data_IF_706111277529
#
_entry.id   IF_706111277529
#
_cell.length_a   1.000
_cell.length_b   1.000
_cell.length_c   1.000
_cell.angle_alpha   90.00
_cell.angle_beta   90.00
_cell.angle_gamma   90.00
#
_symmetry.space_group_name_H-M   'P 1'
#
loop_
_entity.id
_entity.type
_entity.pdbx_description
1 polymer ?
#
# COMPACT_ATOMS: atom_id res chain seq x y z
N UNK A 1 32.11 -1.85 -85.19
CA UNK A 1 31.63 -2.79 -84.97
C UNK A 1 30.60 -1.76 -83.92
N UNK A 2 29.74 -1.48 -83.40
CA UNK A 2 28.84 -0.56 -82.34
C UNK A 2 29.02 -1.13 -81.13
N UNK A 3 29.76 -0.76 -80.16
CA UNK A 3 29.68 -1.19 -78.57
C UNK A 3 28.68 -0.99 -78.16
N UNK A 4 27.98 -1.47 -77.36
CA UNK A 4 26.31 -1.12 -77.01
C UNK A 4 26.29 -1.19 -75.74
N UNK A 5 26.62 0.07 -74.98
CA UNK A 5 27.02 0.08 -73.37
C UNK A 5 25.66 -0.40 -72.83
N UNK A 6 26.28 -1.64 -71.94
CA UNK A 6 25.32 -2.07 -70.62
C UNK A 6 25.52 -1.36 -69.54
N UNK A 7 24.42 -0.65 -69.75
CA UNK A 7 24.36 0.99 -68.31
C UNK A 7 23.06 1.33 -67.62
N UNK A 8 22.11 0.07 -67.64
CA UNK A 8 20.68 0.40 -67.46
C UNK A 8 20.37 -0.75 -66.22
N UNK A 9 20.96 -1.55 -65.85
CA UNK A 9 20.72 -2.59 -64.79
C UNK A 9 20.31 -2.32 -63.41
N UNK A 10 21.12 -1.51 -62.93
CA UNK A 10 21.24 -1.38 -61.38
C UNK A 10 20.21 -0.65 -60.96
N UNK A 11 19.95 0.70 -61.26
CA UNK A 11 18.64 1.48 -60.60
C UNK A 11 17.61 0.59 -60.05
N UNK A 12 16.64 -0.51 -60.71
CA UNK A 12 15.74 -0.93 -60.29
C UNK A 12 16.02 -1.61 -59.15
N UNK A 13 17.15 -2.41 -59.14
CA UNK A 13 17.83 -2.92 -57.99
C UNK A 13 17.67 -2.50 -56.56
N UNK A 14 18.41 -1.16 -56.95
CA UNK A 14 18.69 -0.46 -55.60
C UNK A 14 17.58 0.18 -55.34
N UNK A 15 16.50 0.70 -55.91
CA UNK A 15 15.40 1.36 -55.66
C UNK A 15 14.97 0.18 -54.80
N UNK A 16 14.82 -1.15 -55.26
CA UNK A 16 14.22 -2.38 -54.45
C UNK A 16 14.44 -2.42 -53.24
N UNK A 17 16.14 -2.69 -52.92
CA UNK A 17 16.62 -3.03 -51.95
C UNK A 17 16.29 -1.97 -50.93
N UNK A 18 16.29 -0.30 -51.27
CA UNK A 18 16.25 0.88 -50.39
C UNK A 18 14.69 0.60 -49.68
N UNK A 19 13.63 -0.08 -50.96
CA UNK A 19 12.10 0.13 -50.49
C UNK A 19 11.99 -0.93 -49.55
N UNK A 20 12.67 -2.19 -49.79
CA UNK A 20 13.12 -3.39 -48.59
C UNK A 20 13.59 -3.10 -47.64
N UNK A 21 14.59 -2.41 -47.10
CA UNK A 21 15.21 -1.56 -46.47
C UNK A 21 14.10 -1.00 -45.52
N UNK A 22 13.54 -0.05 -46.15
CA UNK A 22 12.66 0.99 -45.51
C UNK A 22 11.31 -0.07 -44.92
N UNK A 23 10.56 -0.79 -45.74
CA UNK A 23 9.88 -1.47 -44.94
C UNK A 23 9.56 -2.41 -43.60
N UNK A 24 11.52 -2.94 -43.98
CA UNK A 24 12.07 -3.88 -42.32
C UNK A 24 12.10 -2.75 -41.36
N UNK A 25 13.12 -1.42 -41.72
CA UNK A 25 12.94 -0.80 -40.76
C UNK A 25 11.50 -0.09 -40.05
N UNK A 26 10.96 0.07 -40.80
CA UNK A 26 9.06 0.78 -40.10
C UNK A 26 8.43 -0.58 -39.62
N UNK A 27 8.78 -2.17 -39.87
CA UNK A 27 8.10 -3.03 -39.29
C UNK A 27 8.65 -3.14 -37.78
N UNK A 28 10.33 -2.84 -37.73
CA UNK A 28 11.00 -2.51 -36.57
C UNK A 28 10.62 -2.04 -35.78
N UNK A 29 10.90 -1.06 -36.11
CA UNK A 29 9.68 0.37 -35.36
C UNK A 29 8.88 0.02 -34.55
N UNK A 30 7.65 -0.24 -35.87
CA UNK A 30 6.21 -0.85 -35.10
C UNK A 30 6.67 -1.26 -33.56
N UNK A 31 7.25 -3.05 -34.32
CA UNK A 31 7.41 -3.58 -33.15
C UNK A 31 7.71 -3.20 -31.92
N UNK A 32 9.04 -2.76 -31.48
CA UNK A 32 9.67 -1.86 -31.05
C UNK A 32 8.37 -1.09 -29.82
N UNK A 33 8.13 -0.28 -30.49
CA UNK A 33 6.65 0.89 -30.15
C UNK A 33 5.97 -0.05 -29.44
N UNK A 34 5.12 -0.92 -30.08
CA UNK A 34 4.25 -1.99 -29.58
C UNK A 34 4.91 -2.59 -28.44
N UNK A 35 6.01 -3.58 -28.38
CA UNK A 35 6.73 -4.10 -27.05
C UNK A 35 6.54 -3.08 -25.79
N UNK A 36 7.33 -1.87 -25.96
CA UNK A 36 7.34 -0.82 -25.08
C UNK A 36 5.96 -0.55 -24.84
N UNK A 37 4.89 -0.22 -25.09
CA UNK A 37 3.79 -0.26 -24.61
C UNK A 37 3.34 -1.19 -23.85
N UNK A 38 3.72 -2.46 -24.11
CA UNK A 38 2.96 -3.17 -23.91
C UNK A 38 4.06 -3.80 -22.24
N UNK A 39 5.24 -3.37 -22.30
CA UNK A 39 5.99 -3.36 -21.04
C UNK A 39 5.83 -2.34 -19.89
N UNK A 40 5.02 -1.14 -20.24
CA UNK A 40 4.91 -0.45 -19.52
C UNK A 40 3.58 -0.64 -18.80
N UNK A 41 2.71 -1.00 -19.65
CA UNK A 41 1.17 -1.80 -19.56
C UNK A 41 1.37 -2.49 -18.93
N UNK A 42 2.35 -3.69 -18.38
CA UNK A 42 3.19 -4.80 -17.63
C UNK A 42 3.00 -4.31 -16.85
N UNK A 43 4.20 -3.45 -16.46
CA UNK A 43 4.67 -2.78 -14.89
C UNK A 43 3.97 -2.06 -14.15
N UNK A 44 2.78 -1.41 -14.81
CA UNK A 44 1.86 -1.05 -14.29
C UNK A 44 0.94 -2.02 -13.80
N UNK A 45 0.34 -2.96 -14.19
CA UNK A 45 -0.24 -4.17 -14.09
C UNK A 45 0.02 -4.80 -12.77
N UNK A 46 1.29 -5.04 -12.60
CA UNK A 46 2.55 -5.39 -11.54
C UNK A 46 2.17 -4.98 -10.41
N UNK A 47 2.47 -3.63 -10.26
CA UNK A 47 2.30 -2.44 -9.25
C UNK A 47 1.44 -2.34 -8.40
N UNK A 48 -0.08 -2.41 -9.68
CA UNK A 48 -1.63 -2.43 -9.03
C UNK A 48 -1.76 -4.26 -8.36
N UNK A 49 -1.01 -5.19 -9.02
CA UNK A 49 -1.20 -6.56 -8.25
C UNK A 49 -0.99 -6.47 -6.82
N UNK A 50 0.48 -5.81 -7.04
CA UNK A 50 0.88 -5.40 -5.77
C UNK A 50 0.42 -4.88 -4.28
N UNK A 51 -0.49 -3.54 -5.07
CA UNK A 51 -1.38 -3.20 -4.53
C UNK A 51 -2.24 -3.65 -3.77
N UNK A 52 -2.57 -4.09 -4.94
CA UNK A 52 -4.23 -5.21 -4.34
C UNK A 52 -3.99 -6.59 -3.20
N UNK A 53 -2.85 -6.94 -3.35
CA UNK A 53 -2.23 -7.93 -2.62
C UNK A 53 -2.28 -7.66 -1.12
N UNK A 54 -1.88 -6.29 -0.99
CA UNK A 54 -1.41 -5.55 0.25
C UNK A 54 -2.37 -5.20 0.98
N UNK A 55 -3.39 -4.48 0.19
CA UNK A 55 -4.91 -3.92 0.43
C UNK A 55 -5.60 -5.49 0.91
N UNK A 56 -5.83 -6.94 -0.09
CA UNK A 56 -6.52 -7.88 0.58
C UNK A 56 -6.17 -8.19 2.49
N UNK A 57 -4.65 -8.39 1.78
CA UNK A 57 -3.99 -8.69 3.34
C UNK A 57 -4.34 -8.15 4.41
N UNK A 58 -3.85 -6.92 4.37
CA UNK A 58 -4.59 -6.05 5.35
C UNK A 58 -6.34 -6.02 6.07
N UNK A 59 -7.34 -6.26 4.99
CA UNK A 59 -8.03 -6.22 5.11
C UNK A 59 -8.35 -7.52 5.57
N UNK A 60 -8.03 -8.82 5.08
CA UNK A 60 -8.32 -10.43 5.71
C UNK A 60 -8.04 -9.71 6.78
N UNK A 61 -7.08 -9.43 7.71
CA UNK A 61 -6.81 -9.17 9.17
C UNK A 61 -7.58 -8.08 10.07
N UNK A 62 -8.00 -7.26 9.73
CA UNK A 62 -8.71 -6.24 9.99
C UNK A 62 -10.02 -7.10 10.56
N UNK A 63 -10.41 -7.85 8.99
CA UNK A 63 -11.56 -8.60 9.61
C UNK A 63 -11.58 -9.58 10.77
N UNK A 64 -10.58 -10.06 10.87
CA UNK A 64 -10.26 -11.25 11.48
C UNK A 64 -10.40 -11.16 13.02
N UNK A 65 -9.66 -9.63 13.03
CA UNK A 65 -9.52 -8.60 14.97
C UNK A 65 -11.07 -8.83 14.52
N UNK A 66 -12.07 -7.80 13.75
CA UNK A 66 -13.46 -7.41 13.95
C UNK A 66 -14.05 -8.34 14.49
N UNK A 67 -14.20 -10.02 13.70
CA UNK A 67 -14.75 -10.73 14.65
C UNK A 67 -14.45 -11.21 15.44
N UNK A 68 -13.47 -11.61 16.20
CA UNK A 68 -12.43 -12.08 17.17
C UNK A 68 -12.92 -10.76 18.15
N UNK A 69 -12.59 -9.75 17.97
CA UNK A 69 -13.28 -8.85 18.65
C UNK A 69 -14.70 -8.68 19.32
N UNK A 70 -15.69 -8.69 18.35
CA UNK A 70 -17.03 -9.05 18.65
C UNK A 70 -17.33 -10.02 19.02
N UNK A 71 -16.34 -10.97 19.70
CA UNK A 71 -16.54 -12.36 20.60
C UNK A 71 -16.67 -11.94 22.24
N UNK A 72 -15.41 -11.15 22.08
CA UNK A 72 -15.01 -10.90 23.53
C UNK A 72 -16.42 -9.39 23.55
N UNK A 73 -16.05 -8.72 23.16
CA UNK A 73 -17.30 -7.76 23.17
C UNK A 73 -18.76 -7.68 23.48
N UNK A 74 -19.45 -8.75 22.74
CA UNK A 74 -20.51 -9.69 22.98
C UNK A 74 -20.34 -10.36 24.11
N UNK A 75 -19.19 -10.97 25.10
CA UNK A 75 -19.18 -11.95 26.33
C UNK A 75 -18.71 -10.81 27.35
N UNK A 76 -18.24 -9.48 27.12
CA UNK A 76 -18.54 -8.41 27.94
C UNK A 76 -19.73 -8.02 28.33
N UNK A 77 -20.54 -7.66 26.88
CA UNK A 77 -22.15 -6.96 27.13
C UNK A 77 -23.47 -8.28 27.67
N UNK A 78 -22.68 -9.10 28.22
CA UNK A 78 -23.15 -10.35 28.78
C UNK A 78 -23.39 -9.96 30.54
N UNK A 79 -22.20 -9.61 30.66
CA UNK A 79 -21.63 -9.30 32.23
C UNK A 79 -21.39 -8.03 32.85
N UNK A 80 -22.50 -7.21 32.45
CA UNK A 80 -22.32 -5.65 32.72
C UNK A 80 -22.49 -4.85 34.05
N UNK A 81 -23.06 -6.43 35.10
CA UNK A 81 -23.84 -6.24 36.47
C UNK A 81 -22.17 -6.65 37.26
N UNK A 82 -21.35 -7.05 36.81
CA UNK A 82 -20.38 -7.86 37.48
C UNK A 82 -18.55 -6.87 37.29
N UNK A 83 -18.08 -5.89 37.96
CA UNK A 83 -16.99 -5.70 37.13
C UNK A 83 -15.60 -6.79 36.88
N UNK A 84 -15.82 -7.67 37.87
CA UNK A 84 -14.70 -9.19 37.70
C UNK A 84 -15.47 -9.88 36.93
N UNK A 85 -16.54 -10.15 36.37
CA UNK A 85 -16.89 -10.81 35.31
C UNK A 85 -16.70 -10.15 33.94
N UNK A 86 -16.65 -8.59 33.84
CA UNK A 86 -15.84 -8.38 32.54
C UNK A 86 -14.45 -8.99 32.36
N UNK A 87 -14.10 -8.33 33.69
CA UNK A 87 -12.26 -8.60 33.35
C UNK A 87 -11.97 -10.04 33.16
N UNK A 88 -13.01 -11.17 33.61
CA UNK A 88 -12.16 -12.37 32.98
C UNK A 88 -12.99 -12.56 31.79
N UNK A 89 -14.04 -11.93 31.26
CA UNK A 89 -14.73 -11.82 29.90
C UNK A 89 -13.53 -11.37 28.85
N UNK A 90 -13.30 -10.19 29.12
CA UNK A 90 -11.42 -9.61 28.68
C UNK A 90 -10.39 -10.53 28.57
N UNK A 91 -10.13 -11.18 29.50
CA UNK A 91 -9.07 -12.39 29.66
C UNK A 91 -9.30 -13.50 29.12
N UNK A 92 -10.70 -13.85 29.12
CA UNK A 92 -10.52 -15.32 28.22
C UNK A 92 -10.51 -15.39 26.98
N UNK A 93 -11.02 -14.73 26.06
CA UNK A 93 -10.39 -14.83 24.68
C UNK A 93 -9.06 -13.51 24.42
N UNK A 94 -8.44 -13.17 25.14
CA UNK A 94 -7.73 -12.40 24.53
C UNK A 94 -6.18 -13.42 24.01
N UNK A 95 -6.18 -14.18 24.49
CA UNK A 95 -5.09 -14.88 23.23
C UNK A 95 -5.17 -15.62 21.91
N UNK A 96 -6.60 -15.33 21.55
CA UNK A 96 -7.41 -15.95 20.27
C UNK A 96 -6.40 -15.04 19.23
N UNK A 97 -6.60 -13.85 19.64
CA UNK A 97 -5.72 -13.09 18.39
C UNK A 97 -4.61 -12.45 18.28
N UNK A 98 -3.57 -12.69 18.19
CA UNK A 98 -2.30 -12.78 18.14
C UNK A 98 -1.87 -11.03 17.46
N UNK A 99 -2.96 -10.47 16.87
CA UNK A 99 -2.43 -9.44 15.97
C UNK A 99 -2.97 -8.31 16.77
N UNK A 100 -3.85 -8.85 17.69
CA UNK A 100 -4.27 -7.51 19.03
C UNK A 100 -3.11 -7.65 20.12
N UNK A 101 -3.07 -6.29 20.53
CA UNK A 101 -2.15 -6.12 21.13
C UNK A 101 -3.15 -5.69 22.98
N UNK A 102 -4.13 -5.56 22.79
CA UNK A 102 -4.67 -5.93 24.51
C UNK A 102 -6.10 -5.81 23.99
N UNK A 103 -7.43 -5.46 24.68
CA UNK A 103 -9.00 -5.43 24.70
C UNK A 103 -9.01 -4.60 25.80
N UNK A 104 -9.99 -3.42 26.03
CA UNK A 104 -10.08 -2.88 27.05
C UNK A 104 -11.74 -2.62 26.94
N UNK A 105 -12.31 -2.43 28.09
CA UNK A 105 -13.75 -1.77 28.06
C UNK A 105 -13.82 -0.63 29.28
N UNK A 106 -14.28 0.74 28.34
CA UNK A 106 -14.37 1.77 29.12
C UNK A 106 -15.32 2.21 29.17
N UNK A 107 -16.33 2.21 30.72
CA UNK A 107 -17.20 2.13 31.27
C UNK A 107 -17.96 3.37 31.65
N UNK A 108 -19.34 3.91 31.19
CA UNK A 108 -19.57 5.39 31.79
C UNK A 108 -19.12 5.59 32.83
N UNK A 109 -18.66 6.61 33.34
CA UNK A 109 -18.58 7.19 34.41
C UNK A 109 -19.45 6.73 35.70
N UNK A 110 -18.65 6.27 36.73
CA UNK A 110 -19.54 5.72 38.08
C UNK A 110 -20.37 4.45 37.87
N UNK A 111 -20.11 3.65 36.20
CA UNK A 111 -21.11 2.74 36.66
C UNK A 111 -21.03 1.78 37.69
N UNK A 112 -19.73 1.24 37.83
CA UNK A 112 -19.65 0.99 38.99
C UNK A 112 -19.56 1.10 40.30
N UNK A 113 -19.70 1.64 41.02
CA UNK A 113 -19.69 2.63 42.46
C UNK A 113 -18.33 2.25 43.33
N UNK A 114 -18.44 0.81 42.96
CA UNK A 114 -17.37 0.50 44.11
C UNK A 114 -15.69 0.44 43.33
N UNK A 115 -15.56 0.59 42.06
CA UNK A 115 -14.78 1.07 41.20
C UNK A 115 -13.73 2.15 40.58
N UNK A 116 -15.33 3.13 41.97
CA UNK A 116 -14.79 4.73 40.98
C UNK A 116 -15.55 5.24 40.23
N UNK A 117 -14.64 6.72 39.94
CA UNK A 117 -15.53 7.58 38.38
C UNK A 117 -15.41 6.59 37.26
N UNK A 118 -13.65 6.32 37.19
CA UNK A 118 -13.11 5.62 36.04
C UNK A 118 -12.84 4.16 36.04
N UNK A 119 -13.64 3.36 35.49
CA UNK A 119 -13.42 2.07 35.59
C UNK A 119 -13.12 1.47 33.69
N UNK A 120 -11.86 1.78 33.51
CA UNK A 120 -11.56 0.78 32.22
C UNK A 120 -10.18 -0.26 32.26
N UNK A 121 -11.02 -1.68 32.35
CA UNK A 121 -10.23 -2.64 32.72
C UNK A 121 -8.96 -2.86 31.19
N UNK A 122 -8.06 -2.83 31.01
CA UNK A 122 -7.48 -3.22 30.03
C UNK A 122 -6.54 -4.83 30.01
N UNK A 123 -6.84 -5.88 29.46
CA UNK A 123 -6.02 -7.31 29.22
C UNK A 123 -5.07 -6.81 27.82
N UNK A 124 -4.00 -6.77 28.29
CA UNK A 124 -2.71 -6.91 27.35
C UNK A 124 -1.86 -7.58 27.63
N UNK A 125 -1.18 -8.01 26.35
CA UNK A 125 0.14 -8.42 26.47
C UNK A 125 1.57 -7.83 26.86
N UNK A 126 2.28 -8.16 28.06
CA UNK A 126 3.69 -7.90 28.44
C UNK A 126 4.70 -8.17 27.46
N UNK A 127 5.82 -7.67 27.78
CA UNK A 127 6.61 -7.68 27.10
C UNK A 127 7.55 -9.31 27.09
N UNK A 128 6.79 -9.90 28.14
CA UNK A 128 6.97 -11.52 28.16
C UNK A 128 6.05 -12.48 27.51
N UNK A 129 5.59 -11.79 26.73
CA UNK A 129 4.11 -11.98 25.52
C UNK A 129 3.12 -12.72 26.71
N UNK A 130 2.46 -12.49 27.85
CA UNK A 130 1.88 -12.89 29.05
C UNK A 130 0.75 -11.57 28.94
N UNK A 131 -0.15 -11.92 29.07
CA UNK A 131 -1.84 -11.39 28.80
C UNK A 131 -1.26 -10.90 30.75
N UNK A 132 -1.67 -10.06 31.14
CA UNK A 132 -1.75 -9.06 32.18
C UNK A 132 -3.13 -8.48 32.39
N UNK A 133 -4.13 -7.63 33.64
CA UNK A 133 -4.58 -6.62 33.20
C UNK A 133 -4.52 -5.51 34.10
N UNK A 134 -4.22 -4.70 33.29
CA UNK A 134 -4.11 -2.65 33.67
C UNK A 134 -5.87 -2.18 34.04
N UNK A 135 -5.74 -1.45 35.26
CA UNK A 135 -6.87 -0.21 35.22
C UNK A 135 -6.06 0.78 35.00
N UNK A 136 -6.79 1.37 33.71
CA UNK A 136 -5.99 1.99 32.87
C UNK A 136 -6.61 3.86 33.03
N UNK A 137 -8.03 3.54 33.19
CA UNK A 137 -8.51 4.91 33.37
C UNK A 137 -8.55 5.67 34.88
N UNK A 138 -8.18 6.57 34.92
CA UNK A 138 -7.77 8.04 35.73
C UNK A 138 -8.03 9.04 35.79
N UNK A 139 -8.17 9.75 36.86
CA UNK A 139 -8.04 11.55 36.42
C UNK A 139 -7.01 11.83 35.30
N UNK A 140 -5.32 11.03 35.24
CA UNK A 140 -4.21 11.45 34.46
C UNK A 140 -4.52 11.02 32.26
N UNK A 141 -5.48 9.66 32.86
CA UNK A 141 -5.93 9.19 31.88
C UNK A 141 -7.56 9.17 31.72
N UNK A 142 -8.07 10.13 31.18
CA UNK A 142 -10.01 10.31 31.37
C UNK A 142 -10.29 9.66 29.71
N UNK A 143 -10.67 8.59 29.59
CA UNK A 143 -10.39 8.46 28.05
C UNK A 143 -12.55 8.78 27.94
N UNK A 144 -13.33 9.57 28.59
CA UNK A 144 -14.42 10.25 28.40
C UNK A 144 -13.99 11.13 27.49
N UNK A 145 -12.83 11.90 27.54
CA UNK A 145 -12.30 13.08 26.45
C UNK A 145 -11.55 12.37 25.17
N UNK A 146 -11.52 11.10 24.85
CA UNK A 146 -10.61 10.65 24.12
C UNK A 146 -11.40 10.64 23.02
N UNK A 147 -10.98 10.79 21.26
CA UNK A 147 -12.17 10.96 20.14
C UNK A 147 -12.92 9.90 19.90
N UNK A 148 -12.39 8.50 20.50
CA UNK A 148 -13.00 7.06 19.72
C UNK A 148 -14.40 7.09 20.82
N UNK A 149 -14.13 7.16 22.60
CA UNK A 149 -15.15 7.38 23.22
C UNK A 149 -15.95 8.33 22.95
N UNK A 150 -16.11 9.39 22.03
CA UNK A 150 -16.74 10.87 22.11
C UNK A 150 -17.71 10.36 20.98
N UNK A 151 -16.66 9.65 19.60
CA UNK A 151 -17.19 9.31 18.65
C UNK A 151 -18.22 7.43 19.15
N UNK A 152 -17.77 6.89 19.34
CA UNK A 152 -18.78 5.40 20.11
C UNK A 152 -20.22 6.27 20.53
N UNK A 153 -20.16 7.12 21.35
CA UNK A 153 -21.15 7.37 22.09
C UNK A 153 -22.18 8.06 20.88
N UNK A 154 -21.51 8.65 19.86
CA UNK A 154 -22.42 9.55 18.91
C UNK A 154 -23.00 8.44 17.92
N UNK A 155 -22.36 7.46 17.31
CA UNK A 155 -22.69 6.55 16.15
C UNK A 155 -23.01 5.71 16.87
N UNK A 156 -23.34 4.54 17.78
CA UNK A 156 -23.66 3.92 17.99
C UNK A 156 -23.57 2.03 17.29
N UNK A 157 -22.28 2.52 16.46
CA UNK A 157 -21.78 1.60 15.53
C UNK A 157 -20.22 1.30 16.12
N UNK A 158 -19.92 -0.16 15.70
CA UNK A 158 -18.72 -0.16 15.47
C UNK A 158 -17.41 0.22 14.41
N UNK A 159 -16.83 0.92 14.66
CA UNK A 159 -15.23 1.44 13.81
C UNK A 159 -14.41 1.24 13.97
N UNK A 160 -13.38 1.86 13.18
CA UNK A 160 -10.99 1.74 13.21
C UNK A 160 -11.65 3.33 13.64
N UNK A 161 -10.58 3.53 14.65
CA UNK A 161 -10.67 4.67 15.12
C UNK A 161 -9.02 5.67 13.87
N UNK A 162 -9.22 6.75 13.78
CA UNK A 162 -7.91 6.91 13.44
C UNK A 162 -6.81 6.75 14.28
N UNK A 163 -5.67 6.45 13.52
CA UNK A 163 -4.25 6.32 14.49
C UNK A 163 -3.77 7.41 15.33
N UNK A 164 -3.85 6.93 16.46
CA UNK A 164 -3.09 7.57 17.60
C UNK A 164 -1.99 7.22 18.48
N UNK A 165 -1.42 7.93 19.26
CA UNK A 165 -0.21 7.80 20.02
C UNK A 165 -0.82 7.38 21.72
N UNK A 166 -0.72 6.49 22.44
CA UNK A 166 -1.37 6.53 23.96
C UNK A 166 0.26 6.47 24.47
N UNK A 167 -0.16 6.83 25.79
CA UNK A 167 0.93 6.67 26.69
C UNK A 167 -0.05 6.93 28.20
N UNK A 168 -0.15 5.85 28.81
CA UNK A 168 -0.89 6.33 30.84
C UNK A 168 0.39 6.49 31.68
N UNK A 169 1.45 6.81 31.23
CA UNK A 169 2.44 7.51 32.40
C UNK A 169 3.06 6.56 33.16
N UNK A 170 2.66 5.01 32.61
CA UNK A 170 3.66 3.52 33.03
C UNK A 170 4.44 3.16 31.97
N UNK A 171 4.01 1.53 32.08
CA UNK A 171 4.91 1.07 30.57
C UNK A 171 4.14 0.66 29.48
N UNK A 172 2.77 1.14 29.33
CA UNK A 172 1.64 0.81 27.95
C UNK A 172 2.15 2.37 27.39
N UNK A 173 2.73 2.28 26.30
CA UNK A 173 3.13 3.46 25.07
C UNK A 173 3.39 3.17 24.02
N UNK A 174 2.74 3.26 23.14
CA UNK A 174 2.40 3.31 21.22
C UNK A 174 2.00 4.40 20.68
N UNK A 175 2.05 3.37 19.47
CA UNK A 175 1.10 3.93 18.20
C UNK A 175 0.43 2.37 17.98
N UNK A 176 -1.09 2.85 17.97
CA UNK A 176 -2.17 2.54 18.22
C UNK A 176 -3.40 2.58 16.66
N UNK A 177 -3.85 1.40 16.37
CA UNK A 177 -5.27 1.82 16.03
C UNK A 177 -6.23 0.52 16.31
N UNK A 178 -7.60 1.42 16.71
CA UNK A 178 -8.39 0.81 17.81
C UNK A 178 -9.40 0.29 16.99
N UNK A 179 -10.36 -0.97 17.05
CA UNK A 179 -11.23 -1.70 16.11
C UNK A 179 -12.23 -1.03 17.99
N UNK A 180 -13.25 -0.09 17.39
CA UNK A 180 -13.82 0.43 18.63
C UNK A 180 -15.55 0.03 18.47
N UNK A 181 -16.14 -0.87 19.63
CA UNK A 181 -17.54 -1.31 19.90
C UNK A 181 -18.40 -0.63 20.89
N UNK A 182 -19.21 0.36 20.84
CA UNK A 182 -20.18 0.89 22.41
C UNK A 182 -20.94 -0.71 22.70
N UNK A 183 -21.17 -0.49 23.41
CA UNK A 183 -22.05 -1.59 24.15
C UNK A 183 -23.23 -1.10 25.22
N UNK A 184 -24.23 -1.14 24.90
CA UNK A 184 -25.52 -0.80 25.34
C UNK A 184 -26.20 -1.60 26.20
N UNK A 185 -26.91 -1.00 27.25
CA UNK A 185 -27.95 -1.52 28.39
C UNK A 185 -29.28 -2.03 27.58
N UNK A 186 -29.84 -3.10 28.39
CA UNK A 186 -31.57 -3.30 27.37
C UNK A 186 -32.33 -1.90 27.33
N UNK A 187 -32.04 -0.68 28.33
CA UNK A 187 -32.71 0.45 28.35
C UNK A 187 -32.20 1.60 26.79
N UNK A 188 -30.85 0.97 25.94
CA UNK A 188 -30.07 1.73 25.15
C UNK A 188 -29.59 2.75 25.52
N UNK A 189 -29.46 2.34 26.67
CA UNK A 189 -28.34 3.74 27.09
C UNK A 189 -26.47 2.96 27.23
N UNK A 190 -25.93 3.86 26.93
CA UNK A 190 -24.34 3.56 26.86
C UNK A 190 -24.12 2.97 28.01
N UNK A 191 -23.43 1.18 28.19
CA UNK A 191 -23.14 0.91 29.59
C UNK A 191 -21.88 1.74 29.00
N UNK A 192 -20.81 0.90 28.28
CA UNK A 192 -19.41 1.22 28.35
C UNK A 192 -18.97 1.08 26.47
N UNK A 193 -17.55 1.19 26.38
CA UNK A 193 -17.02 1.68 24.94
C UNK A 193 -15.91 0.18 25.35
N UNK A 194 -15.86 -0.43 24.12
CA UNK A 194 -14.76 -1.46 24.05
C UNK A 194 -14.02 -1.65 23.02
N UNK A 195 -12.83 -1.74 22.99
CA UNK A 195 -11.66 -1.72 22.25
C UNK A 195 -10.62 -2.73 22.00
N UNK A 196 -10.50 -2.82 20.62
CA UNK A 196 -9.39 -4.36 20.43
C UNK A 196 -8.13 -3.14 19.84
N UNK A 197 -6.65 -3.14 20.29
CA UNK A 197 -5.76 -2.55 20.81
C UNK A 197 -4.86 -3.15 19.10
N UNK A 198 -4.20 -2.59 17.72
CA UNK A 198 -3.67 -2.96 17.21
C UNK A 198 -2.19 -2.09 16.72
N UNK A 199 -1.23 -2.41 16.86
CA UNK A 199 0.12 -1.72 17.10
C UNK A 199 0.35 -1.09 15.40
N UNK A 200 1.09 -0.66 15.46
CA UNK A 200 1.53 -0.13 13.78
C UNK A 200 3.30 -0.92 13.69
N UNK A 201 3.62 -1.76 14.09
CA UNK A 201 4.52 -2.51 14.37
C UNK A 201 4.10 -3.47 13.67
N UNK A 202 3.08 -3.91 13.72
CA UNK A 202 2.27 -4.90 13.14
C UNK A 202 2.11 -5.19 11.79
N UNK A 203 1.36 -3.82 11.52
CA UNK A 203 1.24 -3.45 9.90
C UNK A 203 2.45 -2.84 9.62
N UNK A 204 3.34 -2.69 10.13
CA UNK A 204 4.70 -2.42 9.48
C UNK A 204 5.51 -3.49 9.01
N UNK A 205 5.22 -4.58 9.85
CA UNK A 205 5.94 -6.16 10.10
C UNK A 205 5.66 -6.70 8.80
N UNK A 206 4.01 -6.47 8.61
CA UNK A 206 3.11 -7.18 7.55
C UNK A 206 3.19 -6.92 6.47
N UNK A 207 3.70 -5.39 5.96
CA UNK A 207 4.11 -4.91 4.76
C UNK A 207 5.63 -5.42 4.67
N UNK A 208 6.49 -5.12 5.40
CA UNK A 208 7.87 -5.53 5.17
C UNK A 208 7.67 -7.33 4.71
N UNK A 209 7.07 -8.15 5.42
CA UNK A 209 6.88 -9.19 4.85
C UNK A 209 6.33 -9.37 3.38
N UNK A 210 5.73 -8.67 2.53
CA UNK A 210 4.96 -8.62 1.60
C UNK A 210 6.01 -8.11 0.43
N UNK A 211 6.85 -6.73 0.89
CA UNK A 211 7.68 -6.60 0.30
C UNK A 211 8.98 -7.56 0.27
N UNK A 212 9.48 -8.06 1.18
CA UNK A 212 10.29 -9.14 1.33
C UNK A 212 9.90 -10.58 0.04
N UNK A 213 8.79 -10.78 0.46
CA UNK A 213 8.22 -11.83 -0.26
C UNK A 213 8.54 -11.70 -2.19
N UNK A 214 8.01 -10.46 -2.41
CA UNK A 214 7.70 -9.79 -4.13
C UNK A 214 9.80 -9.64 -4.13
N UNK A 215 10.31 -9.03 -3.40
CA UNK A 215 11.40 -8.85 -3.83
C UNK A 215 12.42 -10.19 -4.09
N UNK A 216 12.07 -11.23 -3.25
CA UNK A 216 12.69 -12.52 -3.21
C UNK A 216 11.77 -13.32 -4.44
N UNK A 217 11.13 -13.19 -4.93
CA UNK A 217 10.36 -14.19 -6.23
C UNK A 217 11.19 -13.83 -7.54
N UNK A 218 11.44 -14.75 -8.06
CA UNK A 218 12.59 -14.79 -8.89
C UNK A 218 11.97 -14.37 -10.35
N UNK A 219 10.35 -14.58 -10.40
CA UNK A 219 9.82 -14.14 -11.47
C UNK A 219 9.79 -12.80 -12.06
N UNK A 220 9.56 -11.96 -10.66
CA UNK A 220 9.98 -10.28 -10.59
C UNK A 220 11.10 -9.83 -11.14
N UNK A 221 12.08 -10.79 -10.39
CA UNK A 221 13.56 -10.13 -10.65
C UNK A 221 13.67 -10.49 -12.13
N UNK A 222 13.45 -11.34 -12.95
CA UNK A 222 13.79 -12.25 -14.00
C UNK A 222 13.34 -11.26 -15.57
N UNK A 223 12.11 -10.60 -15.39
CA UNK A 223 11.37 -9.85 -16.03
C UNK A 223 11.68 -8.40 -16.07
N UNK A 224 12.67 -7.96 -14.82
CA UNK A 224 13.27 -6.96 -14.97
C UNK A 224 14.60 -6.62 -15.08
N UNK A 225 15.33 -7.50 -16.18
CA UNK A 225 16.51 -7.53 -16.30
C UNK A 225 17.74 -7.51 -15.28
N UNK A 226 17.41 -8.27 -13.87
CA UNK A 226 18.47 -8.47 -12.90
C UNK A 226 18.63 -7.35 -11.64
N UNK A 227 17.92 -6.06 -11.72
CA UNK A 227 17.79 -5.31 -10.64
C UNK A 227 17.15 -5.37 -10.13
N UNK A 228 17.53 -4.83 -8.71
CA UNK A 228 16.26 -4.75 -7.36
C UNK A 228 15.08 -3.79 -7.70
N UNK A 229 14.08 -3.98 -7.45
CA UNK A 229 13.27 -3.37 -7.42
C UNK A 229 13.21 -2.55 -6.57
N UNK A 230 13.45 -0.94 -6.61
CA UNK A 230 13.24 -0.26 -5.66
C UNK A 230 11.84 0.27 -5.61
N UNK A 231 11.13 0.32 -4.81
CA UNK A 231 10.18 0.06 -4.43
C UNK A 231 9.52 0.03 -2.82
N UNK A 232 8.80 0.74 -2.52
CA UNK A 232 8.46 0.91 -0.71
C UNK A 232 6.50 0.90 -0.11
N UNK A 233 6.37 0.17 0.47
CA UNK A 233 4.61 0.04 0.59
C UNK A 233 4.58 1.14 1.85
N UNK A 234 3.61 1.33 1.52
CA UNK A 234 2.72 2.46 2.91
C UNK A 234 1.14 2.07 2.77
N UNK A 235 0.90 2.22 4.11
CA UNK A 235 -0.91 2.50 4.53
C UNK A 235 -0.78 3.99 5.02
N UNK A 236 -1.75 4.61 4.26
CA UNK A 236 -1.93 5.81 4.28
C UNK A 236 -3.52 6.03 5.03
N UNK A 237 -3.73 6.91 6.04
CA UNK A 237 -5.02 7.70 6.50
C UNK A 237 -5.70 8.67 4.97
N UNK A 238 -7.01 8.55 5.34
CA UNK A 238 -7.80 9.32 4.52
C UNK A 238 -7.28 10.85 4.25
N UNK A 239 -6.61 11.69 5.41
CA UNK A 239 -5.81 12.36 4.86
C UNK A 239 -4.66 12.92 4.37
N UNK A 240 -3.78 11.15 3.91
CA UNK A 240 -2.97 11.29 3.06
C UNK A 240 -1.94 11.36 4.56
N UNK A 241 -1.93 11.13 5.04
CA UNK A 241 -0.75 10.91 6.15
C UNK A 241 -0.28 9.12 6.42
N UNK A 242 0.81 9.41 7.07
CA UNK A 242 1.35 7.62 6.88
C UNK A 242 1.16 7.47 8.14
N UNK A 243 0.30 6.25 8.03
CA UNK A 243 0.50 5.15 9.28
C UNK A 243 1.31 4.54 9.57
N UNK A 244 1.88 3.54 8.50
CA UNK A 244 2.96 2.76 8.58
C UNK A 244 3.24 2.48 7.39
N UNK A 245 4.91 2.19 7.64
CA UNK A 245 5.72 2.13 6.77
C UNK A 245 6.87 0.91 7.12
N UNK A 246 7.06 -0.13 5.97
CA UNK A 246 8.13 -0.98 6.11
C UNK A 246 9.36 -0.70 7.66
N UNK A 247 9.93 0.60 7.10
CA UNK A 247 11.27 1.02 7.57
C UNK A 247 11.03 2.20 8.08
N UNK A 248 9.66 2.78 9.46
CA UNK A 248 9.87 4.14 9.65
C UNK A 248 9.46 5.02 8.62
N UNK A 249 9.57 5.14 7.51
CA UNK A 249 9.78 6.13 6.48
C UNK A 249 8.51 6.96 6.61
N UNK A 250 8.93 7.80 6.75
CA UNK A 250 7.55 8.87 7.01
C UNK A 250 7.18 9.15 5.61
N UNK A 251 6.33 9.34 4.83
CA UNK A 251 5.69 9.84 3.56
C UNK A 251 4.11 10.20 3.96
N UNK A 252 3.88 11.92 3.30
CA UNK A 252 3.19 12.45 3.47
C UNK A 252 2.49 12.90 2.13
N UNK A 253 1.40 12.27 1.89
CA UNK A 253 0.98 12.93 0.11
C UNK A 253 0.45 14.09 0.43
N UNK A 254 0.14 15.13 -0.31
CA UNK A 254 -0.33 16.43 -0.03
C UNK A 254 -0.96 16.99 -0.78
N UNK A 255 -1.30 15.82 -2.41
CA UNK A 255 -1.69 16.27 -3.26
C UNK A 255 -3.14 16.46 -3.17
N UNK A 256 -3.84 17.36 -3.41
CA UNK A 256 -5.49 17.50 -3.15
C UNK A 256 -6.09 16.69 -4.15
N UNK A 257 -5.80 16.30 -5.52
CA UNK A 257 -6.63 15.04 -5.98
C UNK A 257 -6.49 14.12 -5.12
N UNK A 258 -5.27 13.52 -5.19
CA UNK A 258 -4.87 12.16 -4.32
C UNK A 258 -5.50 11.81 -2.92
N UNK A 259 -6.05 12.91 -2.12
CA UNK A 259 -6.28 13.21 -0.48
C UNK A 259 -7.95 13.41 -1.16
N UNK A 260 -8.46 13.54 -1.96
CA UNK A 260 -9.83 13.64 -2.38
C UNK A 260 -10.29 11.98 -2.85
N UNK A 261 -9.39 11.37 -3.36
CA UNK A 261 -9.64 9.92 -3.76
C UNK A 261 -9.69 9.29 -2.59
N UNK A 262 -8.33 9.59 -1.88
CA UNK A 262 -8.46 8.71 -0.66
C UNK A 262 -9.34 8.68 0.48
N UNK A 263 -10.11 9.83 0.59
CA UNK A 263 -11.03 10.32 0.95
C UNK A 263 -12.39 9.44 0.81
N UNK A 264 -12.41 9.35 -0.91
CA UNK A 264 -13.38 8.92 -1.63
C UNK A 264 -13.19 7.01 -1.29
N UNK A 265 -12.41 6.94 -0.99
CA UNK A 265 -12.02 5.28 -1.34
C UNK A 265 -11.87 4.71 -2.61
N UNK A 266 -11.31 5.42 -3.29
CA UNK A 266 -11.04 5.70 -4.61
C UNK A 266 -9.60 4.75 -4.86
N UNK A 267 -9.57 3.95 -5.61
CA UNK A 267 -8.42 3.23 -6.30
C UNK A 267 -7.48 4.64 -7.43
N UNK A 268 -6.34 4.54 -7.53
CA UNK A 268 -5.62 5.67 -8.30
C UNK A 268 -4.41 5.65 -8.69
N UNK A 269 -3.21 6.35 -10.00
CA UNK A 269 -1.90 5.86 -10.37
C UNK A 269 -1.87 7.77 -10.43
N UNK A 270 -0.91 8.14 -8.90
CA UNK A 270 -0.84 9.40 -9.27
C UNK A 270 1.02 9.75 -9.62
N UNK A 271 1.73 10.68 -10.14
CA UNK A 271 3.22 10.87 -10.09
C UNK A 271 3.16 12.16 -9.27
N UNK A 272 3.91 12.05 -8.40
CA UNK A 272 3.81 12.89 -7.09
C UNK A 272 5.86 12.85 -6.67
N UNK A 273 5.82 13.92 -5.60
CA UNK A 273 7.09 14.14 -5.39
C UNK A 273 6.80 13.44 -3.55
N UNK A 274 7.53 12.66 -3.37
CA UNK A 274 7.43 11.86 -2.35
C UNK A 274 8.70 11.88 -1.73
N UNK A 275 9.31 12.48 -0.71
CA UNK A 275 10.34 13.34 0.38
C UNK A 275 11.50 13.42 -0.65
N UNK A 276 11.42 14.28 -1.23
CA UNK A 276 12.28 15.15 -2.46
C UNK A 276 12.63 14.10 -3.42
N UNK A 277 11.67 13.10 -3.82
CA UNK A 277 12.03 11.94 -5.24
C UNK A 277 10.88 12.43 -6.15
N UNK A 278 11.05 12.30 -6.79
CA UNK A 278 9.44 12.07 -8.16
C UNK A 278 9.21 10.44 -7.73
N UNK A 279 8.04 10.14 -7.38
CA UNK A 279 7.54 8.90 -7.34
C UNK A 279 6.15 8.74 -8.66
N UNK A 280 6.05 7.77 -9.03
CA UNK A 280 4.68 7.08 -9.46
C UNK A 280 3.93 6.09 -7.92
N UNK A 281 3.28 6.77 -7.38
CA UNK A 281 2.46 6.32 -6.14
C UNK A 281 1.01 5.33 -7.21
N UNK A 282 0.91 4.24 -6.59
CA UNK A 282 -0.24 3.48 -6.86
C UNK A 282 -0.90 3.24 -5.78
N UNK A 283 -1.87 3.77 -5.46
CA UNK A 283 -2.97 3.67 -4.25
C UNK A 283 -4.27 2.95 -4.31
N UNK A 284 -4.82 2.53 -3.00
CA UNK A 284 -6.02 1.92 -3.27
C UNK A 284 -6.63 2.04 -1.87
N UNK A 285 -8.18 1.63 -1.66
CA UNK A 285 -8.32 1.29 -0.52
C UNK A 285 -8.27 -0.16 0.44
N UNK A 286 -8.24 0.24 1.27
CA UNK A 286 -8.77 -1.03 2.21
C UNK A 286 -9.66 -1.67 2.92
N UNK A 287 -10.80 -2.92 2.19
CA UNK A 287 -11.66 -3.05 3.01
C UNK A 287 -11.65 -3.27 4.55
N UNK A 288 -12.99 -2.82 5.18
CA UNK A 288 -12.65 -2.48 6.27
C UNK A 288 -13.04 -1.57 7.22
N UNK A 289 -11.36 -0.84 6.78
CA UNK A 289 -10.89 0.04 7.44
C UNK A 289 -10.93 1.25 6.44
N UNK A 290 -11.03 2.39 7.33
CA UNK A 290 -10.66 3.92 6.51
C UNK A 290 -9.33 4.32 6.04
N UNK A 291 -8.63 3.22 5.77
CA UNK A 291 -7.55 3.16 5.35
C UNK A 291 -7.09 2.66 3.78
N UNK A 292 -5.64 3.40 3.25
CA UNK A 292 -5.20 3.17 1.47
C UNK A 292 -3.85 2.37 1.88
N UNK A 293 -4.03 1.33 1.18
CA UNK A 293 -2.48 1.47 0.78
C UNK A 293 -1.64 1.86 -0.28
N UNK A 294 -0.45 2.18 -0.31
CA UNK A 294 0.06 2.92 -1.49
C UNK A 294 1.35 2.20 -1.44
N UNK A 295 1.58 2.03 -3.05
CA UNK A 295 2.97 1.49 -3.43
C UNK A 295 3.48 2.55 -3.88
N UNK A 296 4.52 2.94 -3.43
CA UNK A 296 5.76 4.24 -3.89
C UNK A 296 6.81 3.41 -4.56
N UNK A 297 6.87 4.27 -6.39
CA UNK A 297 7.73 3.51 -6.71
C UNK A 297 8.61 4.39 -7.34
N UNK A 298 10.24 5.20 -6.83
CA UNK A 298 10.59 5.89 -7.58
C UNK A 298 10.79 5.74 -8.98
N UNK A 299 10.37 7.40 -9.87
CA UNK A 299 10.38 7.07 -11.03
C UNK A 299 11.38 7.15 -12.05
N UNK A 300 12.60 7.01 -11.32
CA UNK A 300 13.77 6.64 -12.36
C UNK A 300 13.87 4.57 -12.28
N UNK A 301 13.25 4.45 -11.20
CA UNK A 301 13.14 2.94 -11.64
C UNK A 301 12.44 2.65 -12.98
N UNK A 302 11.22 3.10 -12.95
CA UNK A 302 10.42 2.56 -14.23
C UNK A 302 10.77 3.19 -15.30
N UNK A 303 11.57 4.28 -15.14
CA UNK A 303 11.78 4.91 -16.15
C UNK A 303 13.59 4.18 -17.29
N UNK A 304 13.92 4.05 -15.97
CA UNK A 304 15.42 3.69 -16.19
C UNK A 304 15.66 2.25 -17.15
N UNK A 305 14.03 1.63 -16.97
CA UNK A 305 13.79 0.28 -18.20
C UNK A 305 13.35 0.60 -19.18
N UNK A 306 12.94 1.55 -19.05
CA UNK A 306 12.34 1.69 -20.28
C UNK A 306 13.13 2.86 -20.88
N UNK A 307 13.37 3.23 -21.00
CA UNK A 307 15.08 4.67 -21.40
C UNK A 307 16.10 3.56 -22.16
N UNK A 308 16.27 2.29 -21.17
CA UNK A 308 17.32 1.59 -21.89
C UNK A 308 16.90 0.84 -23.15
N UNK A 309 15.41 0.68 -23.53
CA UNK A 309 14.69 -0.16 -24.79
C UNK A 309 14.83 1.56 -25.67
N UNK A 310 14.24 1.83 -25.34
CA UNK A 310 14.67 3.50 -26.09
C UNK A 310 15.74 3.76 -26.54
N UNK A 311 16.53 3.68 -26.37
CA UNK A 311 18.26 4.20 -26.71
C UNK A 311 18.17 3.10 -27.68
N UNK A 312 18.21 2.01 -27.06
CA UNK A 312 18.61 0.58 -28.12
C UNK A 312 18.02 0.82 -29.29
N UNK A 313 16.83 1.44 -29.61
CA UNK A 313 15.65 1.09 -30.30
C UNK A 313 16.67 2.45 -31.09
N UNK A 314 16.52 3.52 -30.88
CA UNK A 314 17.05 5.05 -31.52
C UNK A 314 18.77 4.54 -31.73
N UNK A 315 19.80 3.50 -31.27
CA UNK A 315 20.74 3.07 -31.81
C UNK A 315 20.60 2.27 -33.50
N UNK A 316 19.59 1.42 -33.49
CA UNK A 316 19.42 0.61 -33.94
C UNK A 316 19.06 1.29 -35.18
N UNK A 317 17.77 1.99 -35.15
CA UNK A 317 17.40 2.89 -36.30
C UNK A 317 18.67 3.93 -36.95
N UNK A 318 19.47 4.48 -36.00
CA UNK A 318 20.69 5.32 -36.72
C UNK A 318 21.32 4.09 -37.48
N UNK A 319 21.93 2.96 -36.71
CA UNK A 319 22.65 2.05 -37.43
C UNK A 319 21.99 2.17 -38.94
N UNK A 320 20.51 1.36 -39.02
CA UNK A 320 20.11 1.35 -40.30
C UNK A 320 20.05 2.51 -41.24
N UNK A 321 19.84 3.91 -40.86
CA UNK A 321 19.82 4.99 -41.46
C UNK A 321 21.28 4.62 -42.01
N UNK A 322 22.56 4.70 -41.10
CA UNK A 322 23.82 5.21 -41.94
C UNK A 322 23.96 4.32 -43.07
N UNK A 323 23.56 2.74 -42.74
CA UNK A 323 23.65 1.99 -43.66
C UNK A 323 23.02 2.29 -45.03
N UNK A 324 21.94 2.62 -44.87
CA UNK A 324 21.15 2.89 -46.32
C UNK A 324 21.92 4.11 -46.88
N UNK A 325 22.36 5.30 -45.98
CA UNK A 325 23.20 6.27 -46.55
C UNK A 325 24.55 5.56 -47.57
N UNK A 326 25.08 4.95 -46.88
CA UNK A 326 26.26 4.17 -47.08
C UNK A 326 26.07 3.46 -48.22
N UNK A 327 25.29 2.77 -48.16
CA UNK A 327 24.74 2.19 -49.86
C UNK A 327 24.18 3.46 -51.36
N UNK A 328 23.65 4.18 -50.40
CA UNK A 328 22.96 5.42 -51.17
C UNK A 328 23.99 6.04 -52.01
N UNK A 329 24.99 6.32 -51.09
CA UNK A 329 26.64 7.25 -51.43
C UNK A 329 27.39 6.49 -52.45
N UNK A 330 27.70 4.98 -52.06
CA UNK A 330 28.76 4.41 -53.16
C UNK A 330 27.78 3.67 -54.46
N UNK A 331 26.66 3.95 -54.49
CA UNK A 331 25.93 3.51 -55.58
C UNK A 331 25.60 4.91 -56.64
N UNK A 332 26.09 6.06 -55.98
CA UNK A 332 25.92 7.38 -56.54
C UNK A 332 27.57 7.45 -56.74
N UNK A 333 28.11 7.39 -56.48
CA UNK A 333 29.58 7.65 -57.10
C UNK A 333 30.06 6.29 -57.73
N UNK A 334 29.82 5.76 -57.70
CA UNK A 334 29.65 4.22 -59.10
C UNK A 334 29.01 4.66 -60.46
N UNK A 335 28.57 5.80 -60.27
CA UNK A 335 28.02 6.36 -61.55
C UNK A 335 28.44 7.54 -62.28
N UNK A 336 29.62 8.08 -61.39
CA UNK A 336 30.39 9.08 -61.93
C UNK A 336 31.40 9.02 -62.08
N UNK A 337 32.24 7.57 -62.57
CA UNK A 337 33.40 7.02 -62.37
C UNK A 337 32.96 6.16 -64.35
#
# INVERSE_FOLDING_TARGET
MKQTSKTSSSRPAITLLLTVFTVIISITTIAIFAFYIGLKAETHARYVGLMNLASEKIAKTAWGVEMNANNVFDEVGKHLESPDAVVRALESKASLNPEVRGYFAAFVPEYFPQKGMWFEPYVHQNDSGLFEVTMVGSARHDYTKSEWYLRANKTHGSFWSAPYYYYDGTNISGHYCTFVKPIFNAEGSLSCVCGADMTFEWLANGLKKIDQKVKDDRLWNQYLLGRELDFFLVVLNNDGTCIASPEGKQVAVTDEDVITDLSQNKSGVADLEVNGMPCTVYYGPIDHVNWSVAVVVPTDTIWQMLNRVELTLLVVVFIALLMIWMIYRRTRYAETD
#
